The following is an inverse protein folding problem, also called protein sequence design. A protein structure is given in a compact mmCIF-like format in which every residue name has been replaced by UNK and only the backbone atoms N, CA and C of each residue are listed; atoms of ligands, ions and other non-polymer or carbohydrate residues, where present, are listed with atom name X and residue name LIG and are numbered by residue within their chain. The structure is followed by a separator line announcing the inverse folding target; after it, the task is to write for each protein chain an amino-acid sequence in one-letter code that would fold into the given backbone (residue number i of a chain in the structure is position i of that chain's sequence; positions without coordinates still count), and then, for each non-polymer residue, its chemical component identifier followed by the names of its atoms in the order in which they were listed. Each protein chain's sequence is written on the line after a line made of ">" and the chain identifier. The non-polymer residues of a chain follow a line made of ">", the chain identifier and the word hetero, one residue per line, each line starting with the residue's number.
data_IF_916907673676
#
_entry.id   IF_916907673676
#
_cell.length_a   1.000
_cell.length_b   1.000
_cell.length_c   1.000
_cell.angle_alpha   90.00
_cell.angle_beta   90.00
_cell.angle_gamma   90.00
#
_symmetry.space_group_name_H-M   'P 1'
#
loop_
_entity.id
_entity.type
_entity.pdbx_description
1 polymer ?
#
# COMPACT_ATOMS: atom_id res chain seq x y z
N UNK A 1 -8.00 -0.42 -43.42
CA UNK A 1 -6.46 -0.05 -43.39
C UNK A 1 -5.63 0.95 -42.51
N UNK A 2 -6.60 1.88 -42.84
CA UNK A 2 -5.77 3.35 -41.85
C UNK A 2 -5.66 2.77 -40.14
N UNK A 3 -5.99 2.12 -39.41
CA UNK A 3 -6.39 1.39 -38.38
C UNK A 3 -4.91 0.48 -38.07
N UNK A 4 -4.69 -0.01 -39.41
CA UNK A 4 -3.76 -1.08 -39.05
C UNK A 4 -2.50 -0.12 -39.34
N UNK A 5 -2.50 1.01 -40.43
CA UNK A 5 -1.54 1.96 -40.77
C UNK A 5 -0.72 2.28 -39.54
N UNK A 6 -1.93 3.11 -38.77
CA UNK A 6 -1.38 3.58 -37.58
C UNK A 6 -0.90 3.04 -36.60
N UNK A 7 -1.39 1.49 -36.29
CA UNK A 7 -0.68 0.57 -35.12
C UNK A 7 0.11 0.10 -35.80
N UNK A 8 0.85 0.02 -36.89
CA UNK A 8 2.25 -0.65 -37.33
C UNK A 8 3.13 1.20 -37.19
N UNK A 9 2.86 2.24 -37.60
CA UNK A 9 3.43 3.33 -37.42
C UNK A 9 3.87 3.77 -36.30
N UNK A 10 2.96 3.43 -34.85
CA UNK A 10 3.43 3.68 -33.38
C UNK A 10 4.03 2.76 -32.62
N UNK A 11 4.00 1.24 -33.27
CA UNK A 11 4.53 0.38 -32.30
C UNK A 11 6.11 0.30 -33.21
N UNK A 12 6.34 0.80 -34.27
CA UNK A 12 7.99 0.33 -35.14
C UNK A 12 8.77 0.98 -34.17
N UNK A 13 9.83 -0.53 -34.01
CA UNK A 13 10.94 0.38 -33.25
C UNK A 13 12.28 -0.43 -34.16
N UNK A 14 12.00 -0.86 -35.27
CA UNK A 14 12.78 -1.09 -36.49
C UNK A 14 12.43 -1.84 -37.38
N UNK A 15 13.07 -2.19 -38.50
CA UNK A 15 12.73 -2.66 -39.68
C UNK A 15 12.72 -4.62 -40.07
N UNK A 16 13.29 -4.94 -38.57
CA UNK A 16 13.02 -6.79 -38.43
C UNK A 16 12.11 -6.77 -37.32
N UNK A 17 11.39 -5.78 -36.57
CA UNK A 17 10.23 -6.41 -35.61
C UNK A 17 9.44 -6.25 -35.86
N UNK A 18 8.91 -7.66 -35.68
CA UNK A 18 7.33 -7.85 -35.39
C UNK A 18 6.23 -6.74 -34.60
N UNK A 19 5.43 -6.39 -35.50
CA UNK A 19 4.56 -4.92 -35.03
C UNK A 19 3.11 -6.03 -34.66
N UNK A 20 2.50 -6.19 -33.48
CA UNK A 20 1.54 -6.77 -33.36
C UNK A 20 0.05 -6.09 -33.60
N UNK A 21 -0.34 -6.57 -34.70
CA UNK A 21 -1.85 -6.01 -34.93
C UNK A 21 -2.61 -6.94 -34.51
N UNK A 22 -2.83 -7.44 -34.00
CA UNK A 22 -4.41 -8.38 -33.34
C UNK A 22 -3.78 -9.38 -32.37
N UNK A 23 -4.79 -9.37 -30.95
CA UNK A 23 -5.05 -10.31 -30.09
C UNK A 23 -5.54 -11.70 -30.20
N UNK A 24 -5.97 -12.52 -29.47
CA UNK A 24 -6.51 -13.29 -29.27
C UNK A 24 -7.57 -13.43 -30.35
N UNK A 25 -6.52 -13.84 -31.34
CA UNK A 25 -7.33 -14.21 -32.91
C UNK A 25 -7.88 -15.50 -32.75
N UNK A 26 -9.25 -16.16 -33.52
CA UNK A 26 -9.77 -17.03 -33.84
C UNK A 26 -8.73 -17.97 -34.06
N UNK A 27 -8.81 -19.23 -33.79
CA UNK A 27 -8.14 -20.50 -34.45
C UNK A 27 -7.73 -20.67 -35.71
N UNK A 28 -10.22 -20.23 -36.62
CA UNK A 28 -9.70 -21.09 -37.62
C UNK A 28 -9.34 -19.47 -38.63
N UNK A 29 -8.99 -18.35 -37.91
CA UNK A 29 -8.27 -16.93 -38.90
C UNK A 29 -6.73 -16.88 -38.84
N UNK A 30 -6.35 -17.75 -37.73
CA UNK A 30 -4.67 -18.46 -37.72
C UNK A 30 -4.95 -19.24 -38.44
N UNK A 31 -5.16 -20.29 -39.58
CA UNK A 31 -5.09 -21.75 -39.72
C UNK A 31 -5.15 -20.67 -41.51
N UNK A 32 -6.64 -20.02 -41.58
CA UNK A 32 -6.61 -19.10 -42.49
C UNK A 32 -5.21 -18.34 -43.04
N UNK A 33 -4.70 -17.30 -42.54
CA UNK A 33 -3.44 -16.65 -41.80
C UNK A 33 -2.59 -17.28 -43.10
N UNK A 34 -1.97 -18.48 -41.86
CA UNK A 34 -0.94 -19.75 -42.74
C UNK A 34 -1.48 -20.37 -44.01
N UNK A 35 -2.59 -20.52 -44.18
CA UNK A 35 -2.84 -21.26 -45.42
C UNK A 35 -2.65 -20.24 -46.79
N UNK A 36 -3.10 -19.07 -46.36
CA UNK A 36 -2.63 -18.06 -47.41
C UNK A 36 -1.39 -17.29 -47.49
N UNK A 37 -0.39 -17.10 -47.51
CA UNK A 37 0.67 -16.60 -47.59
C UNK A 37 0.73 -15.39 -48.06
N UNK A 38 0.26 -15.73 -49.54
CA UNK A 38 0.24 -14.68 -50.28
C UNK A 38 -0.38 -13.70 -50.38
N UNK A 39 -1.48 -13.76 -49.41
CA UNK A 39 -2.35 -12.45 -49.22
C UNK A 39 -1.94 -11.58 -47.88
N UNK A 40 -1.35 -12.41 -47.12
CA UNK A 40 -0.89 -11.76 -46.05
C UNK A 40 1.06 -11.42 -45.83
N UNK A 41 1.41 -11.05 -46.73
CA UNK A 41 2.99 -10.84 -46.74
C UNK A 41 3.26 -10.61 -45.41
N UNK A 42 4.28 -11.48 -44.57
CA UNK A 42 4.71 -10.64 -43.77
C UNK A 42 4.24 -10.97 -42.23
N UNK A 43 2.84 -11.44 -42.27
CA UNK A 43 2.10 -11.55 -41.32
C UNK A 43 2.58 -12.93 -40.84
N UNK A 44 2.63 -13.33 -39.70
CA UNK A 44 2.89 -14.03 -38.52
C UNK A 44 2.09 -14.71 -37.71
N UNK A 45 1.73 -15.72 -37.38
CA UNK A 45 0.71 -16.28 -36.28
C UNK A 45 1.94 -16.38 -34.86
N UNK A 46 1.83 -16.24 -33.75
CA UNK A 46 2.70 -16.34 -32.67
C UNK A 46 1.93 -16.76 -31.41
N UNK A 47 2.20 -18.11 -30.72
CA UNK A 47 1.34 -18.25 -29.33
C UNK A 47 2.33 -17.33 -28.38
N UNK A 48 1.58 -16.52 -27.64
CA UNK A 48 2.18 -16.02 -26.40
C UNK A 48 1.57 -15.93 -24.97
N UNK A 49 2.53 -16.21 -23.97
CA UNK A 49 1.86 -16.43 -22.91
C UNK A 49 1.27 -15.04 -22.45
N UNK A 50 0.19 -15.09 -22.06
CA UNK A 50 -0.26 -13.84 -21.45
C UNK A 50 -0.63 -13.70 -19.25
N UNK A 51 -0.07 -12.76 -18.82
CA UNK A 51 -0.60 -13.01 -17.75
C UNK A 51 -1.95 -12.78 -17.29
N UNK A 52 -2.35 -13.78 -16.39
CA UNK A 52 -3.64 -14.19 -15.79
C UNK A 52 -3.90 -13.90 -14.30
N UNK A 53 -5.36 -14.03 -13.75
CA UNK A 53 -5.51 -13.44 -12.88
C UNK A 53 -6.83 -14.05 -12.39
N UNK A 54 -6.46 -15.93 -12.10
CA UNK A 54 -8.03 -16.36 -12.02
C UNK A 54 -8.57 -16.09 -10.71
N UNK A 55 -8.64 -15.52 -10.04
CA UNK A 55 -9.15 -14.86 -8.75
C UNK A 55 -9.24 -13.61 -8.75
N UNK A 56 -9.45 -13.11 -9.76
CA UNK A 56 -10.29 -11.66 -10.11
C UNK A 56 -9.84 -10.88 -9.65
N UNK A 57 -10.77 -10.04 -8.46
CA UNK A 57 -10.55 -9.37 -7.55
C UNK A 57 -9.90 -9.57 -6.76
N UNK A 58 -10.14 -10.52 -5.93
CA UNK A 58 -9.56 -11.71 -4.41
C UNK A 58 -7.82 -11.21 -4.79
N UNK A 59 -7.31 -9.94 -3.75
CA UNK A 59 -5.82 -9.84 -3.22
C UNK A 59 -5.47 -8.89 -4.49
N UNK A 60 -6.27 -8.37 -5.00
CA UNK A 60 -5.79 -7.64 -6.21
C UNK A 60 -4.88 -6.52 -6.09
N UNK A 61 -4.73 -5.50 -4.74
CA UNK A 61 -3.68 -4.73 -4.16
C UNK A 61 -2.30 -5.63 -3.54
N UNK A 62 -2.55 -6.77 -3.12
CA UNK A 62 -1.15 -7.60 -3.21
C UNK A 62 -0.44 -8.25 -4.27
N UNK A 63 -1.64 -8.68 -4.71
CA UNK A 63 -1.05 -9.59 -6.44
C UNK A 63 -0.44 -8.27 -7.26
N UNK A 64 -0.93 -7.14 -7.52
CA UNK A 64 -1.16 -6.38 -8.66
C UNK A 64 -0.99 -6.29 -9.80
N UNK A 65 -0.72 -5.69 -10.56
CA UNK A 65 -1.06 -5.80 -12.02
C UNK A 65 0.45 -5.56 -12.78
N UNK A 66 0.56 -6.27 -14.03
CA UNK A 66 1.63 -5.50 -15.02
C UNK A 66 0.78 -4.71 -15.67
N UNK A 67 1.96 -4.25 -16.82
CA UNK A 67 1.76 -3.10 -17.68
C UNK A 67 2.79 -3.16 -18.97
N UNK A 68 2.96 -1.98 -19.28
CA UNK A 68 3.78 -1.92 -20.21
C UNK A 68 4.78 -1.24 -19.41
N UNK A 69 6.04 -1.51 -19.89
CA UNK A 69 7.13 -1.31 -19.65
C UNK A 69 7.20 0.49 -19.92
N UNK A 70 7.66 0.94 -18.54
CA UNK A 70 7.39 2.90 -19.04
C UNK A 70 9.00 3.02 -19.26
N UNK A 71 9.38 4.27 -19.56
CA UNK A 71 10.66 4.80 -20.12
C UNK A 71 11.59 4.58 -18.81
N UNK A 72 11.35 4.86 -18.09
CA UNK A 72 11.90 5.39 -16.43
C UNK A 72 12.22 3.67 -16.18
N UNK A 73 11.52 2.84 -16.13
CA UNK A 73 12.21 1.71 -16.01
C UNK A 73 12.66 0.46 -16.77
N UNK A 74 12.82 1.12 -18.26
CA UNK A 74 13.41 0.37 -19.04
C UNK A 74 14.92 1.21 -19.22
N UNK A 75 15.22 2.73 -18.68
CA UNK A 75 16.09 3.32 -18.65
C UNK A 75 16.78 2.10 -17.32
N UNK A 76 16.04 2.04 -16.51
CA UNK A 76 16.73 1.42 -14.92
C UNK A 76 17.24 -0.20 -15.29
N UNK A 77 16.00 -0.87 -16.31
CA UNK A 77 16.66 -2.13 -16.13
C UNK A 77 17.06 -2.76 -17.76
N UNK A 78 17.85 -1.47 -18.43
CA UNK A 78 18.74 -1.67 -19.45
C UNK A 78 19.73 -2.76 -19.87
N UNK A 79 20.22 -3.02 -18.58
CA UNK A 79 21.17 -4.15 -19.20
C UNK A 79 20.34 -5.66 -18.47
N UNK A 80 19.15 -5.51 -18.04
CA UNK A 80 18.64 -6.92 -17.99
C UNK A 80 17.67 -7.49 -19.22
N UNK A 81 17.78 -6.56 -20.04
CA UNK A 81 17.71 -7.48 -21.78
C UNK A 81 15.96 -6.69 -21.82
N UNK A 82 15.14 -6.12 -21.50
CA UNK A 82 14.01 -5.38 -21.63
C UNK A 82 13.66 -4.23 -22.82
N UNK A 83 12.80 -4.66 -23.34
CA UNK A 83 12.51 -3.81 -24.65
C UNK A 83 11.02 -2.90 -24.16
N UNK A 84 10.98 -1.85 -25.20
CA UNK A 84 9.88 -1.47 -24.93
C UNK A 84 8.73 -2.14 -26.12
N UNK A 85 7.63 -1.79 -25.07
CA UNK A 85 6.46 -3.08 -25.17
C UNK A 85 6.29 -4.41 -24.75
N UNK A 86 7.71 -4.36 -24.04
CA UNK A 86 7.70 -5.43 -23.01
C UNK A 86 6.26 -5.51 -21.76
N UNK A 87 5.88 -6.83 -20.92
CA UNK A 87 5.07 -6.40 -20.18
C UNK A 87 5.94 -6.20 -18.61
N UNK A 88 5.72 -5.46 -17.63
CA UNK A 88 6.53 -5.29 -16.54
C UNK A 88 5.55 -5.05 -15.30
N UNK A 89 5.77 -5.85 -14.06
CA UNK A 89 4.98 -5.28 -13.27
C UNK A 89 4.88 -4.42 -12.41
N UNK A 90 3.85 -3.10 -12.09
CA UNK A 90 3.77 -2.01 -12.13
C UNK A 90 3.19 -1.80 -10.39
N UNK A 91 2.52 -2.58 -9.63
CA UNK A 91 2.42 -2.74 -8.29
C UNK A 91 2.11 -4.31 -7.85
N UNK A 92 2.49 -4.37 -6.78
CA UNK A 92 2.09 -5.54 -5.55
C UNK A 92 3.41 -6.85 -5.75
N UNK A 93 3.21 -7.57 -5.78
CA UNK A 93 4.00 -8.84 -5.91
C UNK A 93 4.45 -8.78 -7.21
N UNK A 94 3.75 -8.30 -8.52
CA UNK A 94 4.22 -8.39 -9.53
C UNK A 94 5.51 -7.44 -9.98
N UNK A 95 5.30 -6.17 -9.05
CA UNK A 95 6.64 -5.35 -9.03
C UNK A 95 7.66 -5.98 -8.30
N UNK A 96 7.06 -6.27 -7.26
CA UNK A 96 8.36 -6.84 -6.29
C UNK A 96 9.15 -8.26 -6.39
N UNK A 97 8.48 -8.70 -7.51
CA UNK A 97 9.06 -10.17 -7.70
C UNK A 97 9.33 -10.41 -9.40
N UNK A 98 9.33 -8.68 -10.24
CA UNK A 98 9.38 -9.20 -11.94
C UNK A 98 10.63 -9.74 -11.95
N UNK A 99 11.59 -9.77 -11.57
CA UNK A 99 13.07 -10.19 -11.94
C UNK A 99 12.81 -12.02 -11.49
N UNK A 100 11.85 -12.52 -10.72
CA UNK A 100 11.34 -13.88 -10.64
C UNK A 100 10.63 -14.26 -11.52
N UNK A 101 9.48 -13.55 -11.53
CA UNK A 101 8.69 -13.62 -12.05
C UNK A 101 8.19 -13.33 -13.73
N UNK A 102 8.92 -13.40 -14.28
CA UNK A 102 9.57 -12.89 -15.86
C UNK A 102 9.80 -13.72 -16.25
N UNK A 103 10.88 -14.57 -15.86
CA UNK A 103 11.77 -15.94 -16.85
C UNK A 103 12.62 -15.44 -17.73
N UNK A 104 12.97 -15.94 -18.86
CA UNK A 104 14.06 -15.58 -20.07
C UNK A 104 13.27 -15.92 -21.34
N UNK A 105 13.35 -14.87 -22.32
CA UNK A 105 12.77 -14.40 -23.27
C UNK A 105 13.56 -15.42 -24.12
N UNK A 106 13.03 -16.41 -24.90
CA UNK A 106 13.76 -17.46 -26.01
C UNK A 106 14.04 -16.21 -27.26
N UNK A 107 14.74 -16.99 -27.86
CA UNK A 107 15.70 -16.36 -28.99
C UNK A 107 15.62 -16.89 -30.17
N UNK A 108 15.00 -16.36 -31.48
CA UNK A 108 14.64 -17.20 -32.71
C UNK A 108 15.81 -16.14 -34.00
N UNK A 109 16.50 -16.99 -34.40
CA UNK A 109 17.87 -16.48 -35.37
C UNK A 109 17.10 -16.84 -36.45
N UNK A 110 17.23 -15.94 -37.92
CA UNK A 110 16.36 -15.83 -38.80
C UNK A 110 17.42 -15.15 -39.82
N UNK A 111 17.61 -15.92 -40.88
CA UNK A 111 18.49 -15.35 -42.46
C UNK A 111 17.48 -14.74 -42.71
N UNK A 112 17.80 -13.88 -43.33
CA UNK A 112 16.89 -13.03 -44.58
C UNK A 112 17.98 -12.48 -45.57
N UNK A 113 17.25 -12.47 -46.66
CA UNK A 113 18.24 -12.19 -47.80
C UNK A 113 17.77 -10.38 -47.73
N UNK A 114 18.66 -9.84 -48.50
CA UNK A 114 18.91 -8.78 -49.26
C UNK A 114 18.01 -7.65 -49.13
N UNK A 115 16.89 -7.85 -48.93
CA UNK A 115 15.61 -7.39 -49.18
C UNK A 115 14.79 -7.42 -47.41
N UNK A 116 15.59 -7.78 -46.79
CA UNK A 116 14.90 -7.91 -44.91
C UNK A 116 13.86 -9.25 -45.26
N UNK A 117 13.80 -10.07 -46.25
CA UNK A 117 12.90 -11.42 -46.32
C UNK A 117 13.43 -12.37 -45.62
N UNK A 118 12.75 -12.87 -44.53
CA UNK A 118 13.11 -13.95 -44.09
C UNK A 118 12.81 -15.33 -45.03
N UNK A 119 14.37 -16.25 -45.36
CA UNK A 119 14.97 -16.98 -45.65
C UNK A 119 14.60 -18.27 -44.85
N UNK A 120 15.16 -19.00 -43.63
CA UNK A 120 15.14 -19.97 -43.35
C UNK A 120 15.22 -18.93 -41.60
N UNK A 121 14.91 -20.21 -40.77
CA UNK A 121 15.18 -20.60 -39.43
C UNK A 121 16.49 -20.49 -39.01
N UNK A 122 17.50 -19.97 -38.44
CA UNK A 122 18.84 -20.63 -38.19
C UNK A 122 19.15 -21.51 -36.89
N UNK A 123 18.68 -20.81 -35.77
CA UNK A 123 18.51 -21.70 -34.83
C UNK A 123 17.08 -21.31 -33.72
N UNK A 124 16.65 -21.87 -32.85
CA UNK A 124 15.72 -21.21 -31.97
C UNK A 124 16.53 -21.90 -30.62
N UNK A 125 16.42 -20.85 -29.68
CA UNK A 125 16.38 -21.13 -27.89
C UNK A 125 15.08 -20.72 -27.88
N UNK A 126 14.21 -22.28 -27.08
CA UNK A 126 13.01 -21.64 -26.35
C UNK A 126 13.18 -20.61 -24.94
N UNK A 127 11.86 -19.88 -24.64
CA UNK A 127 11.49 -19.90 -23.45
C UNK A 127 11.89 -20.13 -21.86
N UNK A 128 11.91 -19.78 -21.20
CA UNK A 128 12.07 -20.09 -19.95
C UNK A 128 11.10 -19.76 -19.24
N UNK A 129 10.27 -20.06 -18.27
CA UNK A 129 9.62 -19.72 -17.53
C UNK A 129 9.89 -19.31 -16.22
N UNK A 130 9.70 -18.22 -15.59
CA UNK A 130 10.05 -17.31 -14.37
C UNK A 130 9.71 -18.46 -13.27
N UNK A 131 10.04 -18.18 -12.30
CA UNK A 131 9.72 -18.77 -10.82
C UNK A 131 8.34 -18.47 -10.26
N UNK A 132 8.50 -19.63 -9.68
CA UNK A 132 7.27 -19.58 -8.69
C UNK A 132 7.24 -18.79 -7.20
N UNK A 133 6.31 -17.76 -7.04
CA UNK A 133 6.83 -16.70 -5.68
C UNK A 133 5.20 -17.25 -4.67
N UNK A 134 5.53 -17.84 -3.31
CA UNK A 134 4.34 -18.32 -2.38
C UNK A 134 4.45 -17.11 -1.65
N UNK A 135 3.12 -16.84 -1.34
CA UNK A 135 2.99 -15.94 -0.79
C UNK A 135 2.46 -16.13 1.05
N UNK A 136 2.38 -15.58 1.73
CA UNK A 136 2.12 -15.97 3.19
C UNK A 136 0.49 -15.72 3.14
N UNK A 137 0.23 -14.89 2.27
CA UNK A 137 -1.52 -15.13 2.16
C UNK A 137 -2.32 -16.30 2.43
N UNK A 138 -3.43 -16.26 3.36
CA UNK A 138 -4.07 -17.40 3.55
C UNK A 138 -5.60 -16.93 2.82
N UNK A 139 -5.68 -17.45 1.61
CA UNK A 139 -6.76 -16.95 0.66
C UNK A 139 -8.09 -17.50 1.33
N UNK A 140 -8.46 -18.01 2.30
CA UNK A 140 -9.62 -17.89 2.71
C UNK A 140 -9.48 -16.54 3.73
N UNK A 141 -8.56 -16.45 4.78
CA UNK A 141 -9.21 -15.48 5.80
C UNK A 141 -8.72 -13.82 4.94
N UNK A 142 -8.18 -13.41 3.94
CA UNK A 142 -8.23 -12.66 2.65
C UNK A 142 -9.78 -12.63 2.22
N UNK A 143 -9.88 -13.60 1.56
CA UNK A 143 -11.67 -13.40 0.94
C UNK A 143 -12.58 -12.91 2.32
N UNK A 144 -12.45 -13.55 3.24
CA UNK A 144 -13.42 -12.89 4.60
C UNK A 144 -13.43 -11.64 4.69
N UNK A 145 -11.77 -11.00 5.18
CA UNK A 145 -11.41 -9.52 5.06
C UNK A 145 -11.62 -9.31 4.11
N UNK A 146 -12.34 -9.21 2.86
CA UNK A 146 -12.35 -8.39 1.93
C UNK A 146 -13.99 -8.45 1.79
N UNK A 147 -14.58 -9.39 2.06
CA UNK A 147 -15.94 -9.35 1.50
C UNK A 147 -16.61 -8.94 2.93
N UNK A 148 -16.14 -8.73 4.06
CA UNK A 148 -16.32 -8.42 5.61
C UNK A 148 -16.20 -6.61 5.36
N UNK A 149 -15.25 -6.24 5.09
CA UNK A 149 -14.87 -5.00 4.64
C UNK A 149 -15.53 -4.13 3.61
N UNK A 150 -16.01 -4.74 2.72
CA UNK A 150 -16.55 -4.29 1.72
C UNK A 150 -18.30 -4.14 2.37
N UNK A 151 -18.62 -5.54 3.17
CA UNK A 151 -20.03 -5.37 3.76
C UNK A 151 -19.89 -3.82 4.77
N UNK A 152 -18.64 -3.72 5.65
CA UNK A 152 -18.88 -2.70 6.24
C UNK A 152 -19.17 -1.17 5.94
N UNK A 153 -18.61 -0.99 4.67
CA UNK A 153 -18.22 -0.16 3.69
C UNK A 153 -19.97 0.65 3.73
N UNK A 154 -20.46 -0.70 2.92
CA UNK A 154 -22.29 -0.58 3.02
C UNK A 154 -23.15 -0.22 3.88
N UNK A 155 -22.95 -0.77 4.82
CA UNK A 155 -23.11 -0.93 6.02
C UNK A 155 -22.90 0.71 6.36
N UNK A 156 -21.93 1.19 6.44
CA UNK A 156 -21.35 2.99 6.73
C UNK A 156 -22.15 3.96 6.01
N UNK A 157 -22.49 3.48 4.87
CA UNK A 157 -23.20 4.27 3.54
C UNK A 157 -24.66 4.45 3.67
N UNK A 158 -25.14 3.11 4.51
CA UNK A 158 -26.02 2.96 4.90
C UNK A 158 -26.52 3.99 6.22
N UNK A 159 -25.97 4.51 6.87
CA UNK A 159 -26.00 4.82 8.43
C UNK A 159 -25.63 6.03 8.38
N UNK A 160 -26.72 7.06 9.18
CA UNK A 160 -26.70 8.68 8.97
C UNK A 160 -25.66 8.73 10.26
N UNK A 161 -24.99 10.19 10.12
CA UNK A 161 -23.98 10.52 11.13
C UNK A 161 -25.49 11.69 11.79
N UNK A 162 -24.85 12.40 13.00
CA UNK A 162 -25.79 13.17 14.01
C UNK A 162 -26.50 14.34 12.96
N UNK A 163 -25.88 14.67 12.19
CA UNK A 163 -26.61 15.86 11.23
C UNK A 163 -27.57 15.48 10.53
N UNK A 164 -28.25 13.68 10.15
CA UNK A 164 -28.75 13.18 9.19
C UNK A 164 -28.79 13.00 8.25
N UNK A 165 -27.18 13.37 7.57
CA UNK A 165 -26.70 13.34 6.42
C UNK A 165 -26.45 11.56 5.96
N UNK A 166 -26.24 10.83 5.49
CA UNK A 166 -25.63 9.53 5.04
C UNK A 166 -23.83 9.99 5.53
N UNK A 167 -22.97 8.81 5.84
CA UNK A 167 -21.29 8.48 5.76
C UNK A 167 -21.09 8.70 4.48
N UNK A 168 -20.32 9.25 3.48
CA UNK A 168 -19.59 9.11 2.23
C UNK A 168 -19.00 7.55 2.05
N UNK A 169 -17.98 7.19 3.32
CA UNK A 169 -17.35 5.81 3.56
C UNK A 169 -16.40 5.75 2.31
N UNK A 170 -15.63 6.39 1.44
CA UNK A 170 -15.26 6.29 0.42
C UNK A 170 -14.14 5.41 0.10
N UNK A 171 -13.70 4.74 1.34
CA UNK A 171 -12.94 3.24 1.29
C UNK A 171 -12.83 3.00 2.66
N UNK A 172 -11.85 1.49 2.99
CA UNK A 172 -11.70 0.78 4.22
C UNK A 172 -10.56 0.40 3.70
N UNK A 173 -9.49 -0.65 4.81
CA UNK A 173 -8.47 -1.09 4.78
C UNK A 173 -8.78 -2.01 6.01
N UNK A 174 -8.46 -3.06 5.86
CA UNK A 174 -8.35 -4.14 7.00
C UNK A 174 -6.49 -5.06 6.89
N UNK A 175 -5.98 -5.24 8.11
CA UNK A 175 -5.03 -5.70 7.70
C UNK A 175 -4.89 -7.24 8.78
N UNK A 176 -4.08 -7.95 8.85
CA UNK A 176 -4.06 -9.61 9.64
C UNK A 176 -2.84 -9.91 9.60
N UNK A 177 -2.07 -9.86 10.99
CA UNK A 177 -0.26 -10.14 10.78
C UNK A 177 -0.86 -11.93 11.52
N UNK A 178 0.55 -11.87 11.13
CA UNK A 178 1.40 -12.69 12.53
C UNK A 178 2.20 -12.33 13.61
N UNK A 179 1.57 -12.19 14.69
CA UNK A 179 2.60 -11.65 15.30
C UNK A 179 3.69 -12.49 15.51
N UNK A 180 4.02 -13.70 15.52
CA UNK A 180 5.37 -14.56 15.85
C UNK A 180 6.37 -14.16 15.17
N UNK A 181 5.88 -14.19 13.61
CA UNK A 181 7.48 -13.49 12.60
C UNK A 181 6.99 -12.37 11.64
N UNK A 182 5.73 -11.63 11.86
CA UNK A 182 5.94 -10.69 11.14
C UNK A 182 4.88 -10.61 9.62
N UNK A 183 4.39 -11.80 9.49
CA UNK A 183 3.97 -12.42 8.03
C UNK A 183 2.43 -12.20 8.14
N UNK A 184 2.28 -11.21 6.81
CA UNK A 184 0.67 -10.74 6.51
C UNK A 184 -0.04 -12.14 5.54
N UNK A 185 -1.05 -12.44 6.70
CA UNK A 185 -2.20 -13.37 6.48
C UNK A 185 -3.11 -12.74 5.67
N UNK A 186 -3.75 -12.17 5.96
CA UNK A 186 -4.45 -11.16 4.99
C UNK A 186 -4.30 -9.26 4.99
N UNK A 187 -4.43 -8.93 3.87
CA UNK A 187 -4.19 -7.38 3.93
C UNK A 187 -5.45 -6.74 2.58
N UNK A 188 -6.28 -6.37 2.99
CA UNK A 188 -7.27 -5.56 2.35
C UNK A 188 -7.56 -3.79 2.07
N UNK A 189 -7.52 -3.76 0.69
CA UNK A 189 -8.04 -2.20 0.65
C UNK A 189 -9.35 -2.60 -0.14
N UNK A 190 -10.51 -1.32 -0.19
CA UNK A 190 -11.81 -1.61 -0.72
C UNK A 190 -11.74 0.32 -0.80
N UNK A 191 -12.12 0.42 -2.42
CA UNK A 191 -12.85 -0.30 -3.36
C UNK A 191 -11.61 -1.38 -3.71
N UNK A 192 -11.72 -2.21 -4.42
CA UNK A 192 -10.88 -3.09 -5.19
C UNK A 192 -11.10 -2.85 -6.69
N UNK A 193 -10.35 -3.76 -7.55
CA UNK A 193 -9.96 -3.58 -8.72
C UNK A 193 -9.57 -5.25 -9.58
N UNK A 194 -10.30 -5.18 -10.59
CA UNK A 194 -9.73 -6.89 -11.33
C UNK A 194 -8.47 -6.42 -11.88
N UNK A 195 -7.68 -7.34 -11.55
CA UNK A 195 -5.81 -6.67 -12.63
C UNK A 195 -5.64 -7.15 -13.72
N UNK A 196 -7.27 -7.77 -14.32
CA UNK A 196 -6.93 -8.59 -15.47
C UNK A 196 -7.18 -7.37 -16.51
N UNK A 197 -7.79 -6.53 -16.13
CA UNK A 197 -8.09 -5.51 -17.23
C UNK A 197 -6.43 -4.60 -17.94
N UNK A 198 -5.42 -5.16 -16.98
CA UNK A 198 -4.40 -4.26 -17.68
C UNK A 198 -3.59 -5.30 -18.00
N UNK A 199 -3.46 -6.77 -18.29
CA UNK A 199 -3.13 -7.87 -19.21
C UNK A 199 -3.72 -7.15 -20.43
N UNK A 200 -2.46 -7.26 -21.17
CA UNK A 200 -2.00 -7.11 -22.81
C UNK A 200 -2.34 -5.46 -22.82
N UNK A 201 -2.74 -4.90 -21.94
CA UNK A 201 -2.05 -3.39 -22.35
C UNK A 201 -4.43 -2.76 -21.53
N UNK A 202 -4.35 -1.96 -21.40
CA UNK A 202 -5.42 -1.15 -20.76
C UNK A 202 -6.47 -0.77 -21.50
N UNK A 203 -7.93 -0.62 -21.73
CA UNK A 203 -8.37 -0.18 -22.39
C UNK A 203 -8.52 1.51 -22.00
N UNK A 204 -8.66 2.46 -22.83
CA UNK A 204 -8.92 3.82 -22.83
C UNK A 204 -9.92 4.09 -21.76
N UNK A 205 -11.18 3.38 -22.12
CA UNK A 205 -12.85 3.39 -21.13
C UNK A 205 -12.74 2.82 -20.06
N UNK A 206 -11.16 1.37 -19.43
CA UNK A 206 -11.10 1.08 -18.63
C UNK A 206 -10.14 1.92 -17.48
N UNK A 207 -9.42 2.25 -18.54
CA UNK A 207 -8.53 3.24 -17.48
C UNK A 207 -8.96 4.64 -17.15
N UNK A 208 -9.87 4.94 -17.48
CA UNK A 208 -10.55 6.45 -17.34
C UNK A 208 -11.16 6.07 -15.94
N UNK A 209 -12.10 4.88 -16.31
CA UNK A 209 -13.05 4.41 -14.44
C UNK A 209 -12.01 4.18 -13.58
N UNK A 210 -10.61 3.58 -13.82
CA UNK A 210 -10.07 2.99 -12.67
C UNK A 210 -8.95 4.57 -11.70
N UNK A 211 -8.43 5.35 -13.06
CA UNK A 211 -7.76 6.34 -12.22
C UNK A 211 -8.50 8.14 -11.80
N UNK A 212 -9.47 8.03 -12.92
CA UNK A 212 -10.70 8.97 -12.62
C UNK A 212 -10.88 9.29 -11.13
N UNK A 213 -11.67 7.68 -11.18
CA UNK A 213 -12.76 7.18 -9.86
C UNK A 213 -12.50 8.03 -8.68
N UNK A 214 -13.25 8.70 -8.25
CA UNK A 214 -13.08 9.50 -6.95
C UNK A 214 -12.85 8.55 -5.20
N UNK A 215 -13.32 7.28 -5.44
CA UNK A 215 -13.08 6.77 -4.66
C UNK A 215 -11.70 5.76 -4.55
N UNK A 216 -11.41 5.93 -5.76
CA UNK A 216 -9.36 5.65 -6.20
C UNK A 216 -9.51 4.22 -5.95
N UNK A 217 -9.93 3.41 -6.43
CA UNK A 217 -9.72 1.73 -6.47
C UNK A 217 -8.38 1.37 -6.67
N UNK A 218 -7.75 1.64 -7.19
CA UNK A 218 -5.89 1.36 -7.07
C UNK A 218 -4.92 1.54 -6.34
N UNK A 219 -5.98 2.77 -5.17
CA UNK A 219 -4.87 3.16 -4.26
C UNK A 219 -4.76 1.93 -2.72
N UNK A 220 -3.90 1.63 -2.68
CA UNK A 220 -3.87 0.87 -1.77
C UNK A 220 -4.13 1.21 0.05
N UNK A 221 -5.06 1.03 0.36
CA UNK A 221 -5.15 2.24 1.78
C UNK A 221 -4.34 1.30 2.89
N UNK A 222 -4.50 -0.13 2.90
CA UNK A 222 -3.48 -0.56 3.71
C UNK A 222 -2.52 -0.28 4.38
N UNK A 223 -1.17 -0.39 2.96
CA UNK A 223 -0.30 -0.03 2.88
C UNK A 223 0.39 1.71 2.99
N UNK A 224 -0.05 2.12 1.82
CA UNK A 224 -0.30 3.89 1.12
C UNK A 224 -1.02 4.81 2.37
N UNK A 225 -1.93 4.62 2.59
CA UNK A 225 -3.15 5.41 3.48
C UNK A 225 -2.10 5.47 4.70
N UNK A 226 -2.26 7.26 4.46
CA UNK A 226 -2.11 7.68 5.66
C UNK A 226 -3.08 8.52 6.64
N UNK A 227 -3.59 7.68 7.73
CA UNK A 227 -4.64 8.19 8.41
C UNK A 227 -4.44 8.41 10.04
N UNK A 228 -5.05 9.54 10.62
CA UNK A 228 -4.60 9.70 12.25
C UNK A 228 -5.09 8.50 13.11
N UNK A 229 -4.70 7.77 13.60
CA UNK A 229 -4.90 6.60 14.11
C UNK A 229 -5.68 6.97 15.16
N UNK A 230 -6.03 8.23 15.60
CA UNK A 230 -7.13 8.27 16.92
C UNK A 230 -6.92 7.58 18.26
N UNK A 231 -7.58 7.24 18.61
CA UNK A 231 -7.90 6.44 19.96
C UNK A 231 -7.23 5.04 20.17
N UNK A 232 -6.56 4.49 19.12
CA UNK A 232 -5.87 3.05 18.53
C UNK A 232 -4.43 3.24 19.23
N UNK A 233 -4.25 4.54 19.03
CA UNK A 233 -2.36 5.07 19.49
C UNK A 233 -2.40 5.11 20.84
N UNK A 234 -3.50 5.29 21.56
CA UNK A 234 -3.11 5.50 23.10
C UNK A 234 -2.63 4.36 24.07
N UNK A 235 -2.70 3.14 22.87
CA UNK A 235 -1.64 2.19 23.74
C UNK A 235 -0.01 2.52 23.35
N UNK A 236 0.50 3.40 22.57
CA UNK A 236 1.30 3.76 22.68
C UNK A 236 2.30 5.05 23.74
N UNK A 237 1.02 5.71 23.94
CA UNK A 237 1.24 7.06 24.59
C UNK A 237 1.20 6.44 25.87
N UNK A 238 0.37 5.51 25.87
CA UNK A 238 0.06 4.34 27.32
C UNK A 238 1.86 3.90 27.75
N UNK A 239 2.45 3.29 26.78
CA UNK A 239 3.66 2.60 26.82
C UNK A 239 4.68 3.68 27.18
N UNK A 240 4.49 4.80 26.68
CA UNK A 240 5.53 5.84 26.51
C UNK A 240 5.56 6.73 27.93
N UNK A 241 4.28 6.65 28.55
CA UNK A 241 3.72 7.47 30.23
C UNK A 241 4.84 6.48 30.97
N UNK A 242 4.13 5.30 30.74
CA UNK A 242 4.97 4.11 32.14
C UNK A 242 6.52 4.02 31.62
N UNK A 243 7.10 3.44 30.73
CA UNK A 243 8.58 3.52 30.32
C UNK A 243 9.17 5.15 30.74
N UNK A 244 8.42 5.66 30.12
CA UNK A 244 9.10 7.25 30.47
C UNK A 244 9.63 8.60 31.86
N UNK A 245 8.27 7.31 33.09
CA UNK A 245 7.97 7.79 34.53
C UNK A 245 6.87 8.96 34.66
N UNK A 246 6.19 9.26 33.39
CA UNK A 246 5.16 9.97 33.43
C UNK A 246 3.99 9.75 34.30
N UNK A 247 3.41 8.42 34.59
CA UNK A 247 2.91 7.85 35.25
C UNK A 247 2.83 6.37 35.24
N UNK A 248 2.35 6.08 36.85
CA UNK A 248 2.66 4.33 37.17
C UNK A 248 1.37 3.86 36.98
N UNK A 249 1.64 2.81 36.44
CA UNK A 249 -0.36 1.92 36.03
C UNK A 249 -1.42 2.14 36.87
N UNK A 250 -0.98 2.46 38.57
CA UNK A 250 -1.60 2.56 39.51
C UNK A 250 -2.48 3.88 39.45
N UNK A 251 -1.31 5.24 39.24
CA UNK A 251 -1.65 6.42 39.59
C UNK A 251 -3.36 6.79 38.66
N UNK A 252 -3.59 7.36 39.84
CA UNK A 252 -4.87 8.11 39.28
C UNK A 252 -4.64 9.62 38.59
N UNK A 253 -5.67 10.06 37.13
CA UNK A 253 -5.97 11.12 37.08
C UNK A 253 -7.13 11.79 37.14
N UNK A 254 -7.82 12.68 37.90
CA UNK A 254 -8.66 13.52 38.13
C UNK A 254 -9.32 13.88 36.91
N UNK A 255 -10.40 13.24 36.61
CA UNK A 255 -11.48 13.88 35.77
C UNK A 255 -13.12 14.03 36.42
N UNK A 256 -12.93 15.29 36.23
CA UNK A 256 -14.11 15.82 37.47
C UNK A 256 -14.88 16.79 36.59
N UNK A 257 -14.37 17.30 35.35
CA UNK A 257 -15.21 17.71 34.10
C UNK A 257 -15.47 17.44 32.70
N UNK A 258 -14.55 16.55 32.51
CA UNK A 258 -15.15 15.93 30.95
C UNK A 258 -13.77 16.81 30.29
N UNK A 259 -12.97 17.70 30.53
CA UNK A 259 -12.48 18.38 29.62
C UNK A 259 -10.99 19.07 30.63
N UNK A 260 -9.73 19.05 30.12
CA UNK A 260 -8.54 19.57 30.96
C UNK A 260 -8.36 21.29 29.61
N UNK A 261 -7.76 22.19 30.57
CA UNK A 261 -7.53 23.41 29.76
C UNK A 261 -5.76 23.14 29.47
N UNK A 262 -5.48 23.36 28.30
CA UNK A 262 -3.98 23.88 27.56
C UNK A 262 -3.69 25.04 27.04
N UNK A 263 -3.02 25.72 27.30
CA UNK A 263 -2.92 27.22 26.81
C UNK A 263 -3.89 27.93 26.80
N UNK A 264 -5.47 27.64 27.48
CA UNK A 264 -6.52 28.20 27.65
C UNK A 264 -7.14 27.55 26.73
N UNK A 265 -7.05 26.78 25.66
CA UNK A 265 -8.37 26.21 25.41
C UNK A 265 -8.53 24.16 25.93
N UNK A 266 -9.65 24.43 25.30
CA UNK A 266 -10.28 22.77 26.11
C UNK A 266 -10.17 22.00 24.76
N UNK A 267 -9.47 20.76 25.88
CA UNK A 267 -9.41 19.55 25.19
C UNK A 267 -10.10 18.43 26.07
N UNK A 268 -11.31 18.29 25.52
CA UNK A 268 -12.12 17.64 26.04
C UNK A 268 -12.35 15.78 25.90
N UNK A 269 -12.85 14.93 26.73
CA UNK A 269 -13.73 13.44 26.47
C UNK A 269 -14.56 13.47 25.56
N UNK A 270 -14.84 12.61 24.57
CA UNK A 270 -15.81 12.67 23.61
C UNK A 270 -17.16 13.00 24.06
N UNK A 271 -18.23 13.86 23.80
CA UNK A 271 -19.30 14.46 24.41
C UNK A 271 -18.90 14.92 25.88
N UNK A 272 -17.83 15.67 26.15
CA UNK A 272 -17.55 15.76 27.26
C UNK A 272 -17.77 14.98 28.86
N UNK A 273 -18.07 13.74 28.01
CA UNK A 273 -18.08 12.34 29.43
C UNK A 273 -16.83 12.74 30.45
N UNK A 274 -17.80 12.84 31.75
CA UNK A 274 -16.90 12.56 33.20
C UNK A 274 -16.55 11.30 33.47
N UNK A 275 -14.93 11.14 33.95
CA UNK A 275 -14.81 9.55 34.40
C UNK A 275 -14.08 9.51 35.65
N UNK A 276 -14.41 10.60 36.35
CA UNK A 276 -13.52 10.76 37.49
C UNK A 276 -12.68 10.34 37.81
N UNK A 277 -12.22 9.39 38.82
CA UNK A 277 -10.47 9.13 39.18
C UNK A 277 -10.26 8.24 38.27
N UNK A 278 -9.13 8.12 37.14
CA UNK A 278 -8.57 7.27 36.16
C UNK A 278 -7.87 6.51 36.38
N UNK A 279 -7.57 5.48 36.70
CA UNK A 279 -6.39 4.91 36.27
C UNK A 279 -5.71 4.27 35.09
N UNK A 280 -4.76 4.21 34.35
CA UNK A 280 -4.23 3.58 33.11
C UNK A 280 -4.88 2.63 32.68
N UNK A 281 -5.47 1.44 33.48
CA UNK A 281 -6.43 0.38 32.83
C UNK A 281 -7.99 1.16 32.79
N UNK A 282 -8.12 1.77 33.40
CA UNK A 282 -9.73 2.67 33.18
C UNK A 282 -9.68 3.59 32.24
N UNK A 283 -8.29 4.30 31.80
CA UNK A 283 -8.11 5.41 30.81
C UNK A 283 -8.21 4.38 29.67
N UNK A 284 -7.54 3.35 29.73
CA UNK A 284 -7.91 2.09 28.32
C UNK A 284 -8.99 1.37 27.55
N UNK A 285 -9.76 1.33 28.79
CA UNK A 285 -11.31 0.76 28.89
C UNK A 285 -12.32 1.72 28.24
N UNK A 286 -12.05 3.09 28.57
CA UNK A 286 -13.04 3.91 28.49
C UNK A 286 -12.92 4.84 27.59
N UNK A 287 -11.16 4.36 27.02
CA UNK A 287 -11.08 5.40 25.96
C UNK A 287 -11.16 7.26 26.18
N UNK A 288 -10.39 7.48 27.78
CA UNK A 288 -10.44 8.58 28.47
C UNK A 288 -9.41 9.62 27.80
N UNK A 289 -10.10 10.50 26.96
CA UNK A 289 -8.92 11.33 26.21
C UNK A 289 -8.43 12.40 27.11
N UNK A 290 -9.13 12.81 28.41
CA UNK A 290 -8.51 13.73 29.70
C UNK A 290 -7.44 13.08 29.82
N UNK A 291 -7.44 11.43 30.25
CA UNK A 291 -6.42 10.92 30.97
C UNK A 291 -5.21 10.82 29.87
N UNK A 292 -5.17 11.19 28.70
CA UNK A 292 -4.12 11.02 27.75
C UNK A 292 -3.22 12.35 27.07
N UNK A 293 -4.41 13.29 27.33
CA UNK A 293 -4.06 14.78 27.09
C UNK A 293 -3.23 15.03 28.54
N UNK A 294 -3.84 14.77 29.29
CA UNK A 294 -2.65 14.90 30.55
C UNK A 294 -1.63 14.34 30.58
N UNK A 295 -1.27 13.18 29.86
CA UNK A 295 0.17 12.65 29.79
C UNK A 295 0.77 13.34 28.44
N UNK A 296 0.09 13.71 27.32
CA UNK A 296 1.04 14.61 26.44
C UNK A 296 1.36 16.13 26.76
N UNK A 297 0.79 16.61 27.87
CA UNK A 297 0.66 17.71 28.44
C UNK A 297 2.18 17.44 29.75
N UNK A 298 2.08 16.21 30.14
CA UNK A 298 3.43 16.12 31.48
C UNK A 298 4.21 15.83 30.29
N UNK A 299 4.70 15.25 29.46
CA UNK A 299 5.39 15.37 28.41
C UNK A 299 6.55 16.49 28.28
N UNK A 300 5.73 17.57 28.34
CA UNK A 300 5.96 19.18 27.61
C UNK A 300 6.65 19.82 28.94
N UNK A 301 5.63 19.46 30.45
CA UNK A 301 5.77 20.32 30.77
C UNK A 301 6.59 19.92 32.87
N UNK A 302 6.72 18.85 32.60
CA UNK A 302 7.02 17.89 33.67
C UNK A 302 8.68 18.37 33.51
N UNK A 303 9.22 18.05 35.29
CA UNK A 303 10.82 18.18 34.76
C UNK A 303 11.40 16.66 34.70
N UNK A 304 12.25 16.93 34.02
CA UNK A 304 13.21 15.32 33.86
C UNK A 304 12.29 14.46 32.67
N UNK A 305 11.17 14.94 31.97
CA UNK A 305 10.57 14.34 30.52
C UNK A 305 11.06 15.04 29.68
N UNK A 306 11.29 13.97 28.53
CA UNK A 306 11.73 14.33 27.31
C UNK A 306 10.56 14.71 26.68
N UNK A 307 10.19 15.92 25.70
CA UNK A 307 9.04 16.42 25.27
C UNK A 307 8.63 15.47 24.09
N UNK A 308 9.47 14.94 23.85
CA UNK A 308 9.53 13.90 22.32
C UNK A 308 9.60 12.31 22.74
N UNK A 309 9.10 12.01 24.03
CA UNK A 309 9.01 11.11 24.89
C UNK A 309 8.36 10.04 23.92
N UNK A 310 6.84 10.33 23.45
CA UNK A 310 5.53 9.57 23.02
C UNK A 310 6.48 9.42 21.74
N UNK A 311 7.12 10.15 20.38
CA UNK A 311 7.52 10.26 19.44
C UNK A 311 8.88 9.00 19.07
N UNK A 312 9.51 8.77 20.67
CA UNK A 312 10.78 7.83 20.46
C UNK A 312 9.86 7.03 20.65
N UNK A 313 9.06 6.47 21.66
CA UNK A 313 8.43 5.07 21.63
C UNK A 313 7.72 4.55 20.56
N UNK A 314 6.94 5.74 19.87
CA UNK A 314 6.08 5.39 18.65
C UNK A 314 7.19 4.54 17.56
N UNK A 315 8.47 5.41 17.12
CA UNK A 315 9.52 5.08 16.59
C UNK A 315 9.87 3.21 17.18
N UNK A 316 10.34 3.25 17.85
CA UNK A 316 10.26 1.92 18.33
C UNK A 316 9.59 1.07 18.16
N UNK A 317 8.16 1.14 17.70
CA UNK A 317 7.13 0.09 17.81
C UNK A 317 6.60 0.38 15.81
N UNK A 318 7.78 0.90 15.07
CA UNK A 318 7.94 1.17 13.78
C UNK A 318 6.88 1.95 13.05
N UNK A 319 6.46 3.42 13.73
CA UNK A 319 6.34 4.48 13.66
C UNK A 319 6.94 5.09 12.63
N UNK A 320 6.64 6.18 11.51
CA UNK A 320 7.46 6.63 10.71
C UNK A 320 8.61 6.25 10.09
N UNK A 321 8.48 4.84 9.65
CA UNK A 321 9.40 3.84 9.12
C UNK A 321 8.71 3.15 8.52
N UNK A 322 9.18 2.35 7.06
CA UNK A 322 8.77 1.51 6.64
C UNK A 322 8.40 -0.27 6.93
N UNK A 323 7.66 -0.65 6.95
CA UNK A 323 7.66 -1.66 7.64
C UNK A 323 8.58 -3.18 7.01
N UNK A 324 9.08 -3.02 6.04
CA UNK A 324 9.55 -3.82 5.25
C UNK A 324 9.33 -4.85 4.17
N UNK A 325 7.73 -4.75 4.24
CA UNK A 325 7.07 -5.20 3.22
C UNK A 325 7.32 -4.83 1.67
N UNK A 326 7.38 -6.43 0.93
CA UNK A 326 8.52 -6.20 -0.25
C UNK A 326 7.61 -5.17 -1.33
N UNK A 327 5.81 -5.51 -1.52
CA UNK A 327 5.28 -4.87 -2.53
C UNK A 327 4.89 -2.97 -2.00
N UNK A 328 6.04 -2.65 -1.41
CA UNK A 328 5.94 -1.16 -0.85
C UNK A 328 4.95 -0.57 0.14
N UNK A 329 5.47 0.44 1.04
CA UNK A 329 4.47 0.98 2.07
C UNK A 329 4.89 2.61 2.22
N UNK A 330 3.89 3.26 3.19
CA UNK A 330 3.96 4.28 3.43
C UNK A 330 4.87 4.41 4.74
N UNK A 331 6.01 5.58 5.12
CA UNK A 331 6.47 5.42 6.45
C UNK A 331 5.63 6.43 7.29
N UNK A 332 4.38 6.81 6.59
CA UNK A 332 3.57 7.75 7.74
C UNK A 332 4.44 8.82 8.06
N UNK A 333 3.93 8.98 9.44
CA UNK A 333 4.20 10.81 10.12
C UNK A 333 4.27 10.83 11.31
N UNK A 334 5.45 10.68 12.41
CA UNK A 334 5.84 10.71 13.44
C UNK A 334 6.18 12.17 13.55
N UNK A 335 5.44 12.97 14.23
CA UNK A 335 5.35 14.40 13.98
C UNK A 335 6.55 15.16 15.20
N UNK A 336 7.04 15.70 14.73
CA UNK A 336 8.18 16.60 16.16
C UNK A 336 8.74 17.70 15.56
N UNK A 337 9.33 19.05 16.12
CA UNK A 337 9.47 20.12 15.95
C UNK A 337 10.08 20.34 14.48
N UNK A 338 11.09 19.40 14.12
CA UNK A 338 11.88 19.48 12.56
C UNK A 338 10.32 19.38 11.30
N UNK A 339 9.48 18.14 11.70
CA UNK A 339 8.88 18.24 10.83
C UNK A 339 7.88 19.68 10.64
N UNK A 340 7.24 20.35 11.65
CA UNK A 340 6.62 21.38 11.79
C UNK A 340 7.01 22.08 11.02
N UNK A 341 8.41 22.11 11.92
CA UNK A 341 9.30 23.59 10.99
C UNK A 341 9.45 23.19 9.59
N UNK A 342 9.64 22.19 8.73
CA UNK A 342 9.81 21.93 7.44
C UNK A 342 8.36 22.30 7.04
N UNK A 343 7.09 22.07 7.45
CA UNK A 343 5.77 22.12 6.89
C UNK A 343 5.66 23.73 6.73
N UNK A 344 6.01 24.65 7.81
CA UNK A 344 5.99 26.05 7.65
C UNK A 344 6.63 26.75 6.54
N UNK A 345 8.10 25.85 6.68
CA UNK A 345 8.91 26.90 5.22
C UNK A 345 8.11 26.12 4.28
N UNK A 346 7.25 25.38 3.79
CA UNK A 346 6.67 25.58 2.67
C UNK A 346 5.48 25.95 2.25
N UNK A 347 5.12 27.38 3.49
CA UNK A 347 3.59 27.21 3.98
C UNK A 347 3.50 28.54 4.31
N UNK A 348 3.63 29.69 3.53
CA UNK A 348 3.42 31.33 4.65
C UNK A 348 2.65 31.61 5.35
N UNK A 349 1.27 31.05 5.33
CA UNK A 349 0.17 31.08 6.26
C UNK A 349 0.14 29.86 7.16
N UNK A 350 1.12 28.81 7.40
CA UNK A 350 0.94 27.93 8.61
C UNK A 350 1.26 28.25 9.77
N UNK A 351 1.40 29.27 10.27
CA UNK A 351 1.59 30.24 11.64
C UNK A 351 2.52 29.89 12.32
N UNK A 352 2.57 29.40 13.74
CA UNK A 352 3.75 29.34 14.44
C UNK A 352 4.32 27.98 14.33
N UNK A 353 5.51 27.66 13.69
CA UNK A 353 6.66 26.67 13.32
C UNK A 353 6.96 25.68 14.50
N UNK A 354 7.40 26.56 15.86
CA UNK A 354 7.30 25.45 17.26
C UNK A 354 6.57 24.69 17.81
N UNK A 355 7.36 23.78 17.78
CA UNK A 355 6.55 22.48 18.57
C UNK A 355 6.12 22.82 20.15
N UNK A 356 4.95 22.57 20.41
CA UNK A 356 4.10 23.51 21.55
C UNK A 356 3.15 22.16 22.47
N UNK A 357 2.70 22.34 23.54
CA UNK A 357 2.42 21.43 24.63
C UNK A 357 1.24 21.03 23.89
N UNK A 358 0.42 22.25 23.06
CA UNK A 358 -0.90 21.56 22.57
C UNK A 358 -0.46 20.57 21.02
N UNK A 359 0.54 20.44 20.61
CA UNK A 359 0.97 19.23 19.85
C UNK A 359 1.28 18.08 20.33
N UNK A 360 1.95 17.56 21.48
CA UNK A 360 2.00 16.66 22.30
C UNK A 360 0.31 16.10 22.67
N UNK A 361 -0.16 17.28 23.41
CA UNK A 361 -1.56 16.67 23.58
C UNK A 361 -2.39 16.18 22.67
N UNK A 362 -2.71 16.68 21.48
CA UNK A 362 -3.39 15.86 20.25
C UNK A 362 -2.37 14.66 19.70
N UNK A 363 -0.60 14.95 19.77
CA UNK A 363 -0.35 13.60 19.69
C UNK A 363 -0.88 12.24 20.36
N UNK A 364 -1.09 12.32 21.96
CA UNK A 364 -1.03 11.79 22.82
C UNK A 364 -2.44 10.75 22.50
N UNK A 365 -3.47 11.57 22.10
CA UNK A 365 -4.63 11.00 21.48
C UNK A 365 -4.49 10.50 20.12
N UNK A 366 -3.09 10.30 19.29
CA UNK A 366 -3.42 10.06 17.95
C UNK A 366 -4.11 10.60 16.95
N UNK A 367 -4.20 12.09 17.24
CA UNK A 367 -4.17 13.25 16.30
C UNK A 367 -3.32 14.15 15.75
N UNK A 368 -3.89 15.76 15.18
CA UNK A 368 -2.86 16.60 14.76
C UNK A 368 -1.93 15.95 13.61
N UNK A 369 -0.59 15.94 13.66
CA UNK A 369 0.16 15.88 12.57
C UNK A 369 0.60 14.53 12.16
N UNK A 370 -0.03 13.47 13.15
CA UNK A 370 0.26 12.07 13.43
C UNK A 370 -0.46 11.39 11.85
N UNK A 371 0.65 10.92 11.00
CA UNK A 371 -0.48 9.20 10.11
C UNK A 371 0.29 8.61 10.24
N UNK A 372 -0.37 7.83 10.17
CA UNK A 372 -0.28 6.09 10.34
C UNK A 372 -0.81 5.18 8.81
N UNK A 373 -0.37 3.77 8.42
CA UNK A 373 -0.89 3.29 7.43
C UNK A 373 -1.52 1.95 8.83
N UNK A 374 -2.94 1.62 7.91
CA UNK A 374 -3.60 0.21 8.82
C UNK A 374 -2.03 -0.92 9.29
N UNK A 375 -1.21 -1.08 8.36
CA UNK A 375 0.17 -1.85 8.37
C UNK A 375 0.48 -1.60 9.45
N UNK A 376 1.09 -0.16 9.52
CA UNK A 376 2.10 0.03 10.78
C UNK A 376 1.61 0.46 12.09
N UNK A 377 -0.25 0.04 11.88
CA UNK A 377 -0.10 0.12 13.04
C UNK A 377 -0.84 -1.37 13.55
N UNK A 378 -1.16 -1.87 12.87
CA UNK A 378 -1.13 -3.49 12.91
C UNK A 378 0.67 -4.13 13.27
N UNK A 379 1.16 -3.69 12.62
CA UNK A 379 2.74 -4.11 12.96
C UNK A 379 2.93 -3.64 14.45
N UNK A 380 2.86 -2.06 14.92
CA UNK A 380 2.82 -1.86 16.15
C UNK A 380 2.24 -2.39 17.62
N UNK A 381 1.19 -3.29 16.90
CA UNK A 381 0.11 -3.93 17.83
C UNK A 381 0.71 -5.79 18.27
N UNK A 382 1.50 -5.92 16.74
CA UNK A 382 1.79 -6.85 16.58
C UNK A 382 3.46 -7.27 17.63
N UNK A 383 3.80 -6.41 17.44
CA UNK A 383 5.01 -5.65 18.61
C UNK A 383 4.83 -5.46 20.16
N UNK A 384 3.64 -5.48 20.29
CA UNK A 384 3.13 -5.33 21.61
C UNK A 384 2.81 -6.57 22.26
N UNK A 385 2.01 -7.51 21.14
CA UNK A 385 1.40 -8.83 21.55
C UNK A 385 2.73 -9.89 21.73
N UNK A 386 3.75 -9.62 20.74
CA UNK A 386 5.07 -10.24 21.08
C UNK A 386 6.02 -10.09 21.63
N UNK A 387 5.73 -9.24 22.96
CA UNK A 387 6.27 -8.93 23.87
C UNK A 387 7.70 -7.59 23.81
N UNK A 388 7.28 -6.84 22.48
CA UNK A 388 8.36 -5.97 21.85
C UNK A 388 8.67 -6.47 20.87
N UNK A 389 9.00 -7.41 20.48
CA UNK A 389 9.87 -7.84 19.13
C UNK A 389 8.80 -7.16 17.61
N UNK A 390 9.16 -5.98 17.06
CA UNK A 390 8.44 -5.60 15.92
C UNK A 390 9.51 -6.22 14.83
N UNK A 391 8.43 -6.87 14.19
CA UNK A 391 9.03 -7.77 13.02
C UNK A 391 8.77 -6.73 11.47
N UNK A 392 9.81 -7.36 10.59
CA UNK A 392 9.93 -6.35 9.25
C UNK A 392 8.53 -7.56 8.72
N UNK A 393 7.86 -6.52 7.98
CA UNK A 393 6.12 -7.23 7.26
C UNK A 393 6.61 -7.95 6.20
N UNK A 394 5.89 -9.10 5.92
CA UNK A 394 6.44 -9.96 4.06
C UNK A 394 5.22 -10.19 3.89
N UNK A 395 4.72 -10.22 3.01
CA UNK A 395 3.89 -11.09 1.95
C UNK A 395 4.21 -12.46 1.07
N UNK A 396 5.50 -12.18 0.60
CA UNK A 396 6.36 -13.07 0.43
C UNK A 396 6.66 -14.35 1.11
N UNK A 397 6.77 -15.68 1.59
CA UNK A 397 7.06 -16.89 1.98
C UNK A 397 9.08 -16.98 1.74
N UNK A 398 9.29 -15.58 2.80
CA UNK A 398 10.98 -15.73 2.58
C UNK A 398 11.60 -16.71 3.33
N UNK A 399 12.31 -17.84 2.51
CA UNK A 399 13.21 -18.69 3.22
C UNK A 399 13.94 -17.73 3.86
N UNK A 400 14.39 -17.35 5.67
CA UNK A 400 15.39 -16.79 6.05
C UNK A 400 14.90 -15.35 6.51
N UNK A 401 14.42 -15.13 8.43
CA UNK A 401 14.45 -14.76 8.86
C UNK A 401 15.11 -12.83 9.13
N UNK A 402 15.39 -12.32 8.54
CA UNK A 402 15.83 -10.97 8.93
C UNK A 402 15.19 -10.33 10.26
N UNK A 403 16.30 -10.62 11.12
CA UNK A 403 15.95 -9.77 12.64
C UNK A 403 16.49 -8.75 12.75
N UNK A 404 15.75 -7.42 12.85
CA UNK A 404 16.25 -6.89 12.96
C UNK A 404 16.19 -6.69 15.02
N UNK A 405 17.15 -6.64 15.63
CA UNK A 405 17.21 -6.69 16.99
C UNK A 405 17.46 -5.02 17.47
N UNK A 406 16.07 -4.29 18.06
CA UNK A 406 15.86 -2.96 18.37
C UNK A 406 16.77 -3.17 19.66
#
# INVERSE_FOLDING_TARGET
>A
TDVLDNRVAAQRSGPFRPVELARDVPEATLVYIKEHPDLFPGVEAEVRSERSYPLGELAAHIVGHVGEITEEQLKANKSKGYRPGDEFGQEGVEAAYEADLRGTAGKRVLEVDAKGRVVRTVSVVPPTSGNDVQLTIDVDVQRVTEESLAQGVFAARATKDRSGQFFRAPGAAAVVLDPDDGSVVALASYPTFDPAVFAGGISEQAADRLYNDADRPLFNRATDGGYAPGSTFKLITAIAGVAKGAVRPTDSIADGTGCIKVAKQPFCNAQKAIFYDTNLTKALTVSSDVYFYTLGQRFDTQAGLDAYGIQKIARTFGFGSSTGIEIGDSAGVVPDGDYKKKLAAGNPDFGDPGWRTGDNVNLAVGQGFLLVSPLQLANAYAGFASGGKVYENHAGAQAGNRRHDA
#
